data_IF_653443528285
#
_entry.id   IF_653443528285
#
_cell.length_a   1.000
_cell.length_b   1.000
_cell.length_c   1.000
_cell.angle_alpha   90.00
_cell.angle_beta   90.00
_cell.angle_gamma   90.00
#
_symmetry.space_group_name_H-M   'P 1'
#
loop_
_entity.id
_entity.type
_entity.pdbx_description
1 polymer ?
#
# COMPACT_ATOMS: atom_id res chain seq x y z
N UNK A 1 -32.50 3.85 -1.60
CA UNK A 1 -31.18 4.38 -0.74
C UNK A 1 -30.92 5.87 -0.62
N UNK A 2 -30.92 6.91 0.08
CA UNK A 2 -30.07 8.00 -0.13
C UNK A 2 -28.78 7.88 -0.15
N UNK A 3 -28.55 8.42 -1.38
CA UNK A 3 -26.90 8.58 -1.64
C UNK A 3 -26.30 8.80 -0.79
N UNK A 4 -25.49 8.67 -0.27
CA UNK A 4 -24.41 9.19 0.89
C UNK A 4 -22.64 9.50 -0.12
N UNK A 5 -22.18 10.66 -0.24
CA UNK A 5 -21.01 10.48 -0.71
C UNK A 5 -19.79 9.79 0.44
N UNK A 6 -18.82 9.20 -0.48
CA UNK A 6 -17.82 8.39 -0.10
C UNK A 6 -16.86 8.54 -0.11
N UNK A 7 -15.48 8.08 0.62
CA UNK A 7 -14.10 8.24 -0.13
C UNK A 7 -14.17 7.28 -1.10
N UNK A 8 -12.99 8.44 -1.82
CA UNK A 8 -12.87 7.20 -3.27
C UNK A 8 -11.83 6.14 -3.13
N UNK A 9 -10.78 6.27 -1.60
CA UNK A 9 -9.75 5.47 -1.01
C UNK A 9 -10.65 4.10 -0.59
N UNK A 10 -11.26 4.82 0.44
CA UNK A 10 -12.08 3.41 0.73
C UNK A 10 -12.85 2.72 0.18
N UNK A 11 -13.82 3.37 -0.75
CA UNK A 11 -14.42 2.77 -2.24
C UNK A 11 -13.07 1.43 -2.86
N UNK A 12 -12.44 2.15 -3.27
CA UNK A 12 -11.46 1.50 -3.84
C UNK A 12 -10.85 0.28 -3.14
N UNK A 13 -10.72 0.29 -1.31
CA UNK A 13 -9.96 -0.61 -0.91
C UNK A 13 -11.46 -1.53 -0.31
N UNK A 14 -12.40 -1.20 -0.05
CA UNK A 14 -13.50 -2.26 -0.04
C UNK A 14 -14.04 -2.82 -1.30
N UNK A 15 -14.06 -2.90 -2.82
CA UNK A 15 -13.54 -3.65 -3.74
C UNK A 15 -12.57 -4.53 -3.86
N UNK A 16 -11.43 -3.77 -4.22
CA UNK A 16 -10.30 -4.36 -4.38
C UNK A 16 -10.13 -6.28 -3.50
N UNK A 17 -10.39 -5.55 -2.30
CA UNK A 17 -10.42 -6.63 -0.91
C UNK A 17 -11.64 -7.53 -1.37
N UNK A 18 -13.01 -7.17 -1.21
CA UNK A 18 -14.30 -7.80 -1.91
C UNK A 18 -13.47 -9.24 -2.80
N UNK A 19 -13.30 -8.68 -3.89
CA UNK A 19 -12.33 -9.32 -4.90
C UNK A 19 -11.59 -10.22 -4.66
N UNK A 20 -10.40 -9.65 -3.96
CA UNK A 20 -9.74 -10.69 -3.69
C UNK A 20 -9.60 -11.86 -2.45
N UNK A 21 -10.70 -11.62 -1.54
CA UNK A 21 -11.56 -12.70 -1.05
C UNK A 21 -12.65 -13.52 -1.59
N UNK A 22 -12.95 -13.11 -2.85
CA UNK A 22 -14.20 -13.64 -3.50
C UNK A 22 -13.33 -14.80 -4.62
N UNK A 23 -11.48 -14.37 -4.81
CA UNK A 23 -11.27 -14.93 -5.40
C UNK A 23 -10.34 -16.11 -4.66
N UNK A 24 -10.24 -16.16 -3.43
CA UNK A 24 -9.62 -16.96 -2.79
C UNK A 24 -10.13 -18.43 -2.58
N UNK A 25 -11.57 -17.77 -2.34
CA UNK A 25 -12.58 -18.56 -2.39
C UNK A 25 -12.82 -19.56 -3.51
N UNK A 26 -13.04 -18.81 -4.82
CA UNK A 26 -12.57 -19.69 -5.76
C UNK A 26 -11.39 -20.09 -5.90
N UNK A 27 -10.79 -20.36 -5.79
CA UNK A 27 -9.08 -20.97 -5.72
C UNK A 27 -9.51 -21.95 -4.85
N UNK A 28 -10.04 -22.02 -3.38
CA UNK A 28 -10.14 -23.46 -2.85
C UNK A 28 -11.58 -24.14 -3.49
N UNK A 29 -12.21 -23.92 -4.32
CA UNK A 29 -13.46 -24.87 -4.52
C UNK A 29 -12.75 -25.15 -5.86
N UNK A 30 -11.68 -24.31 -6.52
CA UNK A 30 -11.08 -25.10 -7.88
C UNK A 30 -10.02 -26.12 -7.69
N UNK A 31 -8.97 -25.71 -6.63
CA UNK A 31 -8.10 -27.03 -5.76
C UNK A 31 -8.61 -27.74 -5.29
N UNK A 32 -9.28 -28.56 -4.75
CA UNK A 32 -10.20 -29.03 -3.48
C UNK A 32 -8.74 -30.04 -2.26
N UNK A 33 -7.79 -30.22 -3.20
CA UNK A 33 -6.67 -31.48 -3.29
C UNK A 33 -5.13 -31.23 -2.48
N UNK A 34 -4.95 -29.86 -1.99
CA UNK A 34 -3.35 -29.31 -2.02
C UNK A 34 -3.54 -29.60 -0.25
N UNK A 35 -3.95 -30.33 0.26
CA UNK A 35 -3.67 -30.89 1.97
C UNK A 35 -3.75 -32.47 1.91
N UNK A 36 -2.87 -33.22 1.49
CA UNK A 36 -2.32 -34.47 2.00
C UNK A 36 -0.90 -34.79 2.04
N UNK A 37 -0.33 -33.74 2.66
CA UNK A 37 1.19 -34.56 2.89
C UNK A 37 0.81 -35.57 3.58
N UNK A 38 1.22 -36.88 3.05
CA UNK A 38 1.25 -38.22 3.93
C UNK A 38 1.98 -38.52 5.41
N UNK A 39 2.27 -38.23 6.47
CA UNK A 39 2.71 -38.49 7.44
C UNK A 39 1.87 -40.08 8.18
N UNK A 40 2.89 -41.03 8.62
CA UNK A 40 2.54 -41.91 8.91
C UNK A 40 1.27 -42.45 10.38
N UNK A 41 0.03 -43.20 9.81
CA UNK A 41 -0.60 -43.30 10.73
C UNK A 41 -0.46 -43.77 12.13
N UNK A 42 -0.96 -43.44 13.39
CA UNK A 42 -1.03 -44.22 14.59
C UNK A 42 -1.89 -43.77 15.22
N UNK A 43 -3.15 -44.80 15.38
CA UNK A 43 -4.13 -45.35 15.96
C UNK A 43 -4.99 -44.13 17.11
N UNK A 44 -5.85 -44.29 17.25
CA UNK A 44 -6.90 -43.49 17.90
C UNK A 44 -7.79 -44.48 19.11
N UNK A 45 -7.05 -44.04 20.32
CA UNK A 45 -7.76 -44.53 21.56
C UNK A 45 -8.54 -42.82 22.05
N UNK A 46 -9.71 -43.19 22.30
CA UNK A 46 -10.49 -41.97 23.21
C UNK A 46 -10.08 -41.77 24.67
N UNK A 47 -9.71 -40.98 25.37
CA UNK A 47 -10.70 -40.42 26.81
C UNK A 47 -10.70 -38.46 27.01
N UNK A 48 -12.07 -38.45 27.56
CA UNK A 48 -11.86 -37.26 27.46
C UNK A 48 -11.41 -36.58 29.15
N UNK A 49 -10.75 -35.16 29.26
CA UNK A 49 -11.29 -34.44 29.94
C UNK A 49 -10.35 -33.01 30.17
N UNK A 50 -10.95 -31.54 29.87
CA UNK A 50 -10.63 -30.67 31.27
C UNK A 50 -9.23 -29.99 30.89
N UNK A 51 -9.43 -28.91 30.36
CA UNK A 51 -8.75 -27.38 31.04
C UNK A 51 -7.12 -27.07 30.52
N UNK A 52 -6.68 -26.33 29.71
CA UNK A 52 -6.71 -24.95 29.99
C UNK A 52 -5.70 -24.00 28.78
N UNK A 53 -5.43 -22.82 28.52
CA UNK A 53 -4.78 -21.89 27.87
C UNK A 53 -3.33 -22.66 27.45
N UNK A 54 -3.36 -22.61 25.46
CA UNK A 54 -2.01 -22.15 25.06
C UNK A 54 -1.87 -22.11 23.46
N UNK A 55 -1.79 -21.13 23.20
CA UNK A 55 -0.95 -21.72 21.61
C UNK A 55 -1.77 -21.33 20.59
N UNK A 56 -1.95 -20.18 19.86
CA UNK A 56 -2.51 -19.62 18.81
C UNK A 56 -1.11 -19.46 18.58
N UNK A 57 -0.25 -20.22 17.79
CA UNK A 57 0.29 -20.41 16.99
C UNK A 57 0.29 -20.60 15.27
N UNK A 58 0.55 -19.43 14.76
CA UNK A 58 0.66 -19.07 12.76
C UNK A 58 1.14 -18.34 12.72
N UNK A 59 1.86 -17.53 13.17
CA UNK A 59 2.98 -17.12 13.39
C UNK A 59 4.03 -17.11 12.64
N UNK A 60 4.67 -17.11 10.80
CA UNK A 60 5.68 -17.63 9.96
C UNK A 60 6.57 -16.76 10.69
N UNK A 61 7.66 -16.81 11.52
CA UNK A 61 8.65 -15.97 12.08
C UNK A 61 10.05 -16.65 11.79
N UNK A 62 10.67 -15.95 10.48
CA UNK A 62 11.72 -16.31 10.09
C UNK A 62 12.95 -15.56 10.19
N UNK A 63 13.65 -16.08 10.32
CA UNK A 63 15.16 -15.29 10.47
C UNK A 63 16.18 -14.98 9.10
N UNK A 64 15.74 -13.84 8.99
CA UNK A 64 16.48 -13.18 7.76
C UNK A 64 18.05 -12.89 8.04
N UNK A 65 18.55 -13.69 6.90
CA UNK A 65 20.06 -13.39 7.40
C UNK A 65 20.68 -11.75 6.75
N UNK A 66 20.70 -10.61 7.00
CA UNK A 66 21.43 -10.04 6.34
C UNK A 66 23.09 -10.06 5.95
N UNK A 67 23.65 -8.91 5.33
CA UNK A 67 25.37 -8.79 4.92
C UNK A 67 25.66 -8.75 6.39
N UNK A 68 27.35 -9.68 6.59
CA UNK A 68 28.06 -9.66 7.85
C UNK A 68 27.45 -10.69 8.72
N UNK A 69 26.27 -11.56 8.62
CA UNK A 69 26.02 -12.48 9.55
C UNK A 69 24.71 -11.81 10.46
N UNK A 70 24.39 -10.35 10.07
CA UNK A 70 23.13 -10.11 11.18
C UNK A 70 21.67 -10.79 11.05
N UNK A 71 21.33 -11.57 12.04
CA UNK A 71 20.24 -12.45 11.85
C UNK A 71 18.98 -11.35 12.21
N UNK A 72 17.94 -10.99 11.65
CA UNK A 72 16.60 -10.35 12.43
C UNK A 72 15.13 -10.95 12.44
N UNK A 73 14.66 -10.77 12.67
CA UNK A 73 13.49 -11.87 13.39
C UNK A 73 12.16 -11.26 11.92
N UNK A 74 11.74 -11.49 10.90
CA UNK A 74 10.98 -11.29 9.70
C UNK A 74 9.81 -11.83 10.44
N UNK A 75 8.69 -11.20 10.90
CA UNK A 75 7.09 -11.43 10.26
C UNK A 75 6.36 -10.71 8.96
N UNK A 76 5.36 -11.57 8.53
CA UNK A 76 4.63 -11.93 7.37
C UNK A 76 3.93 -12.10 7.44
N UNK A 77 2.33 -11.14 7.07
CA UNK A 77 0.91 -11.63 6.94
C UNK A 77 1.10 -12.44 5.87
N UNK A 78 -0.07 -13.09 5.78
CA UNK A 78 -0.53 -14.25 4.71
C UNK A 78 -1.07 -13.44 3.95
N UNK A 79 -0.33 -12.84 2.70
CA UNK A 79 -0.90 -12.54 1.39
C UNK A 79 -0.87 -13.15 0.52
N UNK A 80 -1.49 -14.49 0.23
CA UNK A 80 -2.05 -15.69 -0.75
C UNK A 80 -2.39 -15.25 -2.03
N UNK A 81 -1.73 -15.28 -3.20
CA UNK A 81 -1.73 -14.34 -4.30
C UNK A 81 -2.62 -15.09 -4.84
N UNK A 82 -3.45 -13.75 -5.60
CA UNK A 82 -4.82 -13.86 -6.64
C UNK A 82 -4.59 -13.27 -7.40
N UNK A 83 -5.06 -12.71 -8.43
CA UNK A 83 -5.40 -11.97 -9.76
C UNK A 83 -5.24 -10.83 -8.90
N UNK A 84 -5.73 -10.17 -8.37
CA UNK A 84 -5.70 -8.92 -8.02
C UNK A 84 -4.02 -8.18 -7.09
N UNK A 85 -3.98 -9.73 -6.37
CA UNK A 85 -2.38 -9.02 -6.06
C UNK A 85 -1.35 -9.35 -6.86
N UNK A 86 -1.64 -9.76 -7.80
CA UNK A 86 -0.81 -10.19 -8.69
C UNK A 86 -0.58 -8.99 -9.44
N UNK A 87 -1.93 -8.02 -9.37
CA UNK A 87 -1.91 -6.69 -10.87
C UNK A 87 -1.78 -5.21 -9.55
N UNK A 88 -2.23 -5.56 -8.20
CA UNK A 88 -2.07 -4.54 -7.55
C UNK A 88 -1.52 -4.60 -6.22
N UNK A 89 -1.00 -5.81 -6.18
CA UNK A 89 -0.81 -6.12 -4.71
C UNK A 89 0.93 -5.81 -4.57
N UNK A 90 1.78 -5.00 -3.37
CA UNK A 90 2.46 -4.87 -3.09
C UNK A 90 2.85 -5.05 -2.05
N UNK A 91 4.45 -4.78 -1.18
CA UNK A 91 5.26 -5.24 0.12
C UNK A 91 5.75 -3.94 0.47
N UNK A 92 5.43 -3.65 1.72
CA UNK A 92 6.27 -2.57 2.51
C UNK A 92 7.15 -3.58 4.00
N UNK A 93 8.28 -3.28 3.80
CA UNK A 93 9.60 -3.79 5.23
C UNK A 93 9.16 -2.56 5.77
N UNK A 94 9.03 -3.56 7.00
CA UNK A 94 9.17 -2.04 8.92
C UNK A 94 10.06 -2.65 9.26
N UNK A 95 11.32 -1.76 9.08
CA UNK A 95 12.10 -2.17 10.83
C UNK A 95 12.52 -1.45 11.85
N UNK A 96 12.10 -1.99 12.29
CA UNK A 96 12.35 -1.49 14.12
C UNK A 96 13.74 -1.62 14.71
N UNK A 97 14.27 -0.73 15.12
CA UNK A 97 15.36 -0.48 15.40
C UNK A 97 15.21 -0.12 17.17
N UNK A 98 16.09 -0.73 18.02
CA UNK A 98 15.65 -0.78 19.32
C UNK A 98 17.46 -0.73 19.95
N UNK A 99 17.51 -0.05 20.61
CA UNK A 99 19.19 0.08 21.57
C UNK A 99 19.17 -1.26 22.44
N UNK A 100 20.16 -2.10 21.94
CA UNK A 100 20.50 -3.29 22.38
C UNK A 100 19.53 -4.59 22.04
N UNK A 101 18.67 -4.62 21.05
CA UNK A 101 17.95 -5.58 20.42
C UNK A 101 18.17 -6.08 19.01
N UNK A 102 17.98 -6.94 18.73
CA UNK A 102 17.84 -7.76 17.35
C UNK A 102 16.67 -6.61 16.69
N UNK A 103 17.40 -6.50 15.12
CA UNK A 103 16.57 -5.74 14.60
C UNK A 103 15.47 -6.78 14.23
N UNK A 104 13.45 -6.28 14.21
CA UNK A 104 12.79 -6.63 13.67
C UNK A 104 12.01 -6.10 12.75
N UNK A 105 11.93 -7.23 11.63
CA UNK A 105 11.31 -6.64 10.11
C UNK A 105 9.68 -6.99 10.42
N UNK A 106 9.08 -6.63 9.41
CA UNK A 106 7.80 -6.94 9.30
C UNK A 106 7.91 -6.33 7.94
N UNK A 107 6.89 -7.79 7.15
CA UNK A 107 6.17 -7.66 5.89
C UNK A 107 4.96 -7.05 5.93
N UNK A 108 4.57 -5.74 5.38
CA UNK A 108 3.07 -5.70 5.12
C UNK A 108 2.43 -5.38 3.85
N UNK A 109 1.51 -6.16 3.56
CA UNK A 109 0.97 -6.43 1.70
C UNK A 109 0.31 -5.09 1.90
N UNK A 110 0.25 -4.41 0.37
CA UNK A 110 -0.64 -3.34 0.45
C UNK A 110 -1.15 -3.16 -1.27
N UNK A 111 -2.43 -2.73 -1.50
CA UNK A 111 -3.08 -2.34 -2.66
C UNK A 111 -2.85 -1.01 -3.25
N UNK A 112 -2.64 -0.24 -2.21
CA UNK A 112 -2.55 1.16 -2.30
C UNK A 112 -1.31 2.11 -1.39
N UNK A 113 -0.76 2.45 -2.33
CA UNK A 113 0.08 3.51 -1.09
C UNK A 113 -0.16 4.82 -0.33
N UNK A 114 -0.41 4.40 0.45
CA UNK A 114 -0.93 5.72 1.37
C UNK A 114 0.98 6.83 1.47
N UNK A 115 0.40 8.10 0.82
CA UNK A 115 1.57 9.07 0.96
C UNK A 115 0.89 10.17 1.89
N UNK A 116 1.63 10.79 2.94
CA UNK A 116 1.43 11.57 4.07
C UNK A 116 2.00 12.95 2.76
N UNK A 117 1.08 13.93 2.87
CA UNK A 117 1.59 15.01 2.11
C UNK A 117 1.15 16.22 3.22
N UNK A 118 1.23 16.00 4.42
CA UNK A 118 0.48 17.53 4.73
C UNK A 118 2.11 18.29 5.22
N UNK A 119 3.28 17.82 5.39
CA UNK A 119 4.56 18.39 5.78
C UNK A 119 4.88 19.83 4.16
N UNK A 120 5.14 20.93 5.03
CA UNK A 120 5.21 22.16 3.63
C UNK A 120 6.42 21.58 2.92
N UNK A 121 7.46 20.78 3.13
CA UNK A 121 8.68 20.07 2.07
C UNK A 121 8.10 19.47 0.99
N UNK A 122 7.22 18.72 1.16
CA UNK A 122 6.24 17.94 0.16
C UNK A 122 5.76 18.72 -0.62
N UNK A 123 6.51 18.67 -1.98
CA UNK A 123 5.82 19.12 -3.12
C UNK A 123 5.65 18.14 -4.24
N UNK A 124 6.28 17.19 -4.23
CA UNK A 124 6.25 16.29 -5.24
C UNK A 124 5.80 14.97 -5.01
N UNK A 125 4.90 13.99 -5.39
CA UNK A 125 5.22 12.70 -5.19
C UNK A 125 5.92 12.19 -4.82
N UNK A 126 7.42 12.52 -5.56
CA UNK A 126 8.65 11.76 -5.05
C UNK A 126 9.16 12.74 -3.71
N UNK A 127 8.84 13.39 -3.57
CA UNK A 127 9.13 14.04 -2.04
C UNK A 127 8.38 13.38 -0.88
N UNK A 128 7.25 12.45 -1.12
CA UNK A 128 6.34 12.43 -0.16
C UNK A 128 6.72 10.53 -0.26
N UNK A 129 7.29 10.01 -1.87
CA UNK A 129 7.71 8.59 -1.80
C UNK A 129 8.89 8.76 -0.66
N UNK A 130 9.68 9.72 -0.74
CA UNK A 130 11.07 9.41 0.09
C UNK A 130 10.69 10.07 1.15
N UNK A 131 9.82 10.75 1.71
CA UNK A 131 9.49 10.70 3.29
C UNK A 131 8.78 9.43 3.57
N UNK A 132 7.61 8.40 3.03
CA UNK A 132 7.58 7.34 3.78
C UNK A 132 8.43 6.93 3.72
N UNK A 133 10.15 6.93 3.50
CA UNK A 133 10.56 5.62 3.60
C UNK A 133 11.78 6.05 4.67
N UNK A 134 12.02 7.32 4.91
CA UNK A 134 12.67 7.97 6.22
C UNK A 134 12.44 7.42 7.21
N UNK A 135 13.48 7.58 8.11
CA UNK A 135 13.45 7.33 9.57
C UNK A 135 12.92 8.03 10.51
N UNK A 136 12.19 7.21 11.20
CA UNK A 136 11.47 8.26 12.51
C UNK A 136 11.70 7.94 13.65
N UNK A 137 11.63 8.49 14.46
CA UNK A 137 12.39 8.12 15.88
C UNK A 137 10.42 8.15 16.06
N UNK A 138 10.62 7.07 16.91
CA UNK A 138 9.22 6.87 18.10
C UNK A 138 8.84 7.12 19.04
N UNK A 139 8.60 8.01 19.84
CA UNK A 139 8.36 7.97 21.21
C UNK A 139 7.24 7.08 21.79
N UNK A 140 7.42 6.56 23.26
CA UNK A 140 6.45 6.53 24.27
C UNK A 140 6.15 4.69 23.59
N UNK A 141 7.32 4.08 22.93
CA UNK A 141 6.93 2.38 22.99
C UNK A 141 7.71 1.99 23.96
N UNK A 142 6.78 1.15 24.61
CA UNK A 142 6.77 0.63 25.55
C UNK A 142 7.32 -0.65 25.74
N UNK A 143 8.23 -1.67 26.38
CA UNK A 143 8.30 -3.13 26.01
C UNK A 143 7.60 -3.63 27.19
N UNK A 144 7.89 -4.79 27.03
CA UNK A 144 7.46 -5.37 28.26
C UNK A 144 7.55 -5.16 29.55
N UNK A 145 8.33 -5.15 29.87
CA UNK A 145 8.95 -5.03 31.07
C UNK A 145 8.58 -3.07 31.70
N UNK A 146 7.62 -2.99 30.80
CA UNK A 146 6.74 -1.19 30.74
C UNK A 146 8.08 0.00 30.82
N UNK A 147 8.79 -0.53 30.62
CA UNK A 147 10.08 0.35 30.32
C UNK A 147 9.87 1.11 28.73
N UNK A 148 9.60 2.87 28.97
CA UNK A 148 10.00 3.72 27.86
C UNK A 148 10.98 3.61 27.45
N UNK A 149 11.13 3.44 25.75
CA UNK A 149 12.63 3.14 25.06
C UNK A 149 12.24 3.97 23.96
N UNK A 150 13.95 4.59 23.58
CA UNK A 150 13.80 5.23 22.24
C UNK A 150 13.26 4.13 20.85
N UNK A 151 12.81 4.29 20.39
CA UNK A 151 12.83 3.00 19.00
C UNK A 151 12.83 4.13 17.67
N UNK A 152 13.64 3.69 16.54
CA UNK A 152 12.96 4.56 15.78
C UNK A 152 12.78 3.24 14.54
N UNK A 153 12.19 3.63 13.56
CA UNK A 153 11.38 3.38 12.75
C UNK A 153 11.80 3.52 11.22
N UNK A 154 11.92 2.71 10.48
CA UNK A 154 12.34 2.51 8.80
C UNK A 154 11.30 2.11 7.87
N UNK A 155 10.53 2.20 6.96
CA UNK A 155 9.93 1.85 5.98
C UNK A 155 10.74 1.87 4.83
N UNK A 156 10.40 0.79 3.57
CA UNK A 156 11.12 0.45 2.93
C UNK A 156 10.49 -0.25 1.69
N UNK A 157 10.06 0.39 0.52
CA UNK A 157 9.72 -0.98 0.05
C UNK A 157 10.20 -2.02 -0.73
N UNK A 158 9.18 -3.48 -0.34
CA UNK A 158 9.93 -4.72 -0.73
C UNK A 158 9.47 -5.07 -1.76
N UNK A 159 7.89 -5.38 -2.75
CA UNK A 159 7.90 -5.76 -3.70
C UNK A 159 6.67 -4.23 -4.52
N UNK A 160 7.05 -4.04 -5.58
CA UNK A 160 7.01 -3.21 -6.49
C UNK A 160 5.66 -3.92 -7.36
N UNK A 161 3.97 -3.45 -7.21
CA UNK A 161 2.89 -3.52 -7.88
C UNK A 161 3.25 -3.42 -9.65
N UNK A 162 2.92 -4.30 -10.52
CA UNK A 162 2.55 -4.06 -11.89
C UNK A 162 1.46 -2.85 -12.58
N UNK A 163 0.64 -2.45 -11.40
CA UNK A 163 -0.21 -1.12 -11.49
C UNK A 163 -0.11 -0.58 -9.67
N UNK A 164 0.73 0.52 -9.83
CA UNK A 164 1.24 1.20 -8.43
C UNK A 164 -0.24 1.85 -8.52
N UNK A 165 -0.50 2.49 -7.27
CA UNK A 165 -1.86 3.01 -6.78
C UNK A 165 -1.34 3.76 -5.68
N UNK A 166 -1.19 5.43 -5.70
CA UNK A 166 -1.07 6.48 -5.14
C UNK A 166 -1.89 7.15 -4.32
N UNK A 167 -2.40 7.08 -3.04
CA UNK A 167 -3.03 7.77 -2.46
C UNK A 167 -2.16 8.85 -1.88
N UNK A 168 -2.98 10.24 -2.02
CA UNK A 168 -2.20 11.50 -1.11
C UNK A 168 -3.45 11.84 -0.23
N UNK A 169 -2.97 11.88 1.19
CA UNK A 169 -3.45 11.48 1.86
C UNK A 169 -3.71 13.21 2.30
N UNK A 170 -5.06 13.30 1.42
CA UNK A 170 -5.86 14.90 2.07
C UNK A 170 -6.62 15.30 3.31
N UNK A 171 -7.08 14.35 3.46
CA UNK A 171 -8.19 14.08 4.56
C UNK A 171 -7.86 14.60 5.89
N UNK A 172 -7.11 15.01 7.32
CA UNK A 172 -6.32 15.50 8.06
C UNK A 172 -7.48 15.77 9.25
N UNK A 173 -7.34 15.04 10.40
CA UNK A 173 -7.82 15.21 11.12
C UNK A 173 -7.63 16.19 12.26
N UNK A 174 -8.28 17.38 12.70
CA UNK A 174 -7.06 18.79 13.55
C UNK A 174 -8.56 18.52 14.74
N UNK A 175 -7.49 19.18 15.88
CA UNK A 175 -8.34 18.67 17.07
C UNK A 175 -9.20 19.87 17.44
N UNK A 176 -9.16 20.95 16.84
CA UNK A 176 -9.83 21.77 17.36
C UNK A 176 -10.99 22.56 15.97
N UNK A 177 -10.33 21.53 14.94
CA UNK A 177 -11.54 21.59 13.72
C UNK A 177 -12.34 20.68 12.83
N UNK A 178 -12.16 19.64 13.68
CA UNK A 178 -12.47 18.41 12.62
C UNK A 178 -12.08 17.77 11.42
N UNK A 179 -12.65 17.33 10.78
CA UNK A 179 -11.88 17.04 9.49
C UNK A 179 -11.68 17.64 8.39
N UNK A 180 -11.11 18.09 8.15
CA UNK A 180 -10.20 18.94 6.77
C UNK A 180 -9.43 18.81 5.82
N UNK A 181 -9.89 19.20 4.53
CA UNK A 181 -9.44 18.94 3.41
C UNK A 181 -7.71 19.64 3.02
N UNK A 182 -6.73 18.94 3.07
CA UNK A 182 -5.62 19.73 2.37
C UNK A 182 -5.57 20.13 1.26
N UNK A 183 -5.91 21.28 1.07
CA UNK A 183 -5.68 22.19 -0.47
C UNK A 183 -4.33 22.64 -0.59
N UNK A 184 -3.34 21.60 -1.23
CA UNK A 184 -2.16 21.51 -1.76
C UNK A 184 -1.93 21.18 -2.90
N UNK A 185 -1.06 21.59 -3.70
CA UNK A 185 -0.55 21.76 -4.95
C UNK A 185 0.49 20.29 -4.56
N UNK A 186 0.48 19.12 -5.11
CA UNK A 186 1.39 18.31 -5.72
C UNK A 186 1.68 17.41 -6.82
N UNK A 187 2.66 17.74 -7.14
CA UNK A 187 3.28 17.73 -8.47
C UNK A 187 3.08 16.16 -8.76
N UNK A 188 2.75 14.98 -9.66
CA UNK A 188 3.13 14.35 -9.93
C UNK A 188 3.26 14.22 -11.63
N UNK A 189 4.32 13.51 -11.65
CA UNK A 189 5.02 13.31 -13.47
C UNK A 189 4.08 12.02 -14.23
N UNK A 190 4.33 12.50 -15.44
CA UNK A 190 3.64 10.97 -16.41
C UNK A 190 4.13 10.01 -16.07
N UNK A 191 5.89 10.35 -16.10
CA UNK A 191 6.99 9.11 -15.93
C UNK A 191 7.48 8.96 -14.74
N UNK A 192 7.21 7.88 -14.31
CA UNK A 192 7.48 8.12 -12.52
C UNK A 192 8.41 7.32 -12.05
N UNK A 193 9.88 7.27 -11.92
CA UNK A 193 10.85 6.74 -11.24
C UNK A 193 10.69 6.00 -10.22
N UNK A 194 10.49 5.00 -9.22
CA UNK A 194 11.03 5.02 -7.77
C UNK A 194 12.60 4.44 -8.00
N UNK A 195 13.15 5.54 -7.06
CA UNK A 195 14.83 5.60 -6.69
C UNK A 195 14.84 4.02 -6.02
N UNK A 196 16.22 3.54 -6.54
CA UNK A 196 16.90 2.44 -5.70
C UNK A 196 16.54 2.68 -4.39
N UNK A 197 16.81 3.72 -3.86
CA UNK A 197 16.77 4.24 -2.15
C UNK A 197 15.70 3.99 -1.59
N UNK A 198 14.94 3.82 -1.90
CA UNK A 198 13.80 3.61 -1.70
C UNK A 198 13.29 2.16 -1.59
N UNK A 199 14.07 1.42 -2.58
CA UNK A 199 13.54 -0.10 -1.83
C UNK A 199 14.50 -0.69 -0.59
N UNK A 200 14.03 -2.03 -0.30
CA UNK A 200 14.58 -2.42 0.53
C UNK A 200 15.90 -3.11 -0.02
N UNK A 201 16.76 -3.58 1.07
CA UNK A 201 18.03 -3.95 0.87
C UNK A 201 17.99 -4.78 0.04
N UNK A 202 17.20 -6.11 -0.13
CA UNK A 202 17.23 -7.67 -0.19
C UNK A 202 16.82 -7.77 -1.96
N UNK A 203 16.32 -6.32 -2.15
CA UNK A 203 15.52 -6.12 -3.90
C UNK A 203 16.42 -5.21 -4.53
N UNK A 204 17.21 -4.13 -3.93
CA UNK A 204 17.69 -3.49 -4.56
C UNK A 204 18.46 -3.63 -6.00
N UNK A 205 19.24 -5.29 -5.53
CA UNK A 205 20.00 -5.31 -6.76
C UNK A 205 19.36 -6.41 -7.83
N UNK A 206 18.02 -7.28 -7.29
CA UNK A 206 17.20 -7.88 -8.23
C UNK A 206 16.73 -7.19 -8.97
N UNK A 207 16.24 -6.04 -9.18
CA UNK A 207 15.11 -5.31 -9.48
C UNK A 207 15.82 -4.33 -10.76
N UNK A 208 15.27 -4.45 -11.87
CA UNK A 208 15.62 -3.47 -13.31
C UNK A 208 14.96 -2.68 -13.30
N UNK A 209 15.15 -1.55 -14.34
CA UNK A 209 14.71 -0.40 -14.28
C UNK A 209 13.21 -0.42 -14.61
N UNK A 210 13.13 -1.18 -15.43
CA UNK A 210 11.85 -1.27 -16.42
C UNK A 210 10.32 -1.28 -15.65
N UNK A 211 11.02 -2.30 -13.81
CA UNK A 211 9.97 -2.97 -12.93
C UNK A 211 10.20 -1.83 -11.94
N UNK A 212 10.62 -0.56 -12.15
CA UNK A 212 10.89 0.54 -10.88
C UNK A 212 10.18 1.76 -11.63
N UNK A 213 10.10 1.57 -12.96
CA UNK A 213 9.79 2.74 -13.74
C UNK A 213 8.01 2.82 -14.32
N UNK A 214 7.33 3.95 -13.90
CA UNK A 214 5.69 3.46 -13.66
C UNK A 214 5.67 5.12 -15.30
N UNK A 215 4.54 4.51 -16.09
CA UNK A 215 3.74 5.67 -16.85
C UNK A 215 2.23 5.60 -16.09
N UNK A 216 1.82 6.98 -15.84
CA UNK A 216 0.22 7.31 -15.13
C UNK A 216 -0.40 7.22 -16.67
N UNK A 217 -1.71 6.39 -15.89
CA UNK A 217 -2.52 6.17 -16.99
C UNK A 217 -4.10 6.25 -16.63
N UNK A 218 -4.06 7.04 -15.13
CA UNK A 218 -5.15 7.51 -14.51
C UNK A 218 -4.94 8.56 -13.79
N UNK A 219 -5.78 9.19 -13.81
CA UNK A 219 -6.19 10.20 -12.35
C UNK A 219 -7.66 10.29 -11.37
N UNK A 220 -7.85 10.17 -10.42
CA UNK A 220 -8.78 10.42 -9.84
C UNK A 220 -8.79 12.16 -8.78
N UNK A 221 -9.98 12.89 -9.39
CA UNK A 221 -9.60 13.92 -8.62
C UNK A 221 -10.68 13.87 -7.63
N UNK A 222 -10.40 14.78 -6.24
CA UNK A 222 -11.28 15.31 -5.64
C UNK A 222 -11.74 17.18 -5.86
N UNK A 223 -13.34 17.43 -5.69
CA UNK A 223 -13.36 18.84 -6.02
C UNK A 223 -14.14 19.18 -4.77
N UNK A 224 -13.82 20.57 -4.43
CA UNK A 224 -14.14 21.26 -3.31
C UNK A 224 -13.14 21.67 -2.31
N UNK A 225 -13.90 22.10 -1.15
CA UNK A 225 -13.15 22.19 0.02
C UNK A 225 -13.15 21.57 1.53
N UNK A 226 -14.52 20.67 1.60
CA UNK A 226 -14.87 19.56 2.65
C UNK A 226 -14.49 18.51 2.32
N UNK A 227 -14.15 17.91 3.33
CA UNK A 227 -13.99 16.58 4.06
C UNK A 227 -15.55 15.82 3.89
N UNK A 228 -16.42 16.18 4.05
CA UNK A 228 -17.88 15.51 3.95
C UNK A 228 -18.56 15.45 2.95
N UNK A 229 -18.10 16.40 1.97
CA UNK A 229 -18.56 16.40 0.42
C UNK A 229 -17.85 17.14 -0.68
N UNK A 230 -18.11 16.57 -1.54
CA UNK A 230 -17.16 17.49 -2.93
C UNK A 230 -17.76 16.46 -4.22
N UNK A 231 -17.05 16.19 -5.29
CA UNK A 231 -17.50 16.02 -6.47
C UNK A 231 -16.01 14.73 -7.08
N UNK A 232 -16.21 14.04 -7.46
CA UNK A 232 -15.20 12.93 -8.07
C UNK A 232 -15.10 12.96 -9.53
N UNK A 233 -13.73 13.42 -9.95
CA UNK A 233 -13.86 13.11 -11.89
C UNK A 233 -12.62 12.65 -12.14
N UNK A 234 -12.65 11.71 -13.16
CA UNK A 234 -11.49 10.94 -13.35
C UNK A 234 -10.57 11.25 -14.60
N UNK A 235 -9.50 11.39 -15.17
CA UNK A 235 -8.83 11.69 -16.19
C UNK A 235 -8.29 9.67 -16.13
N UNK A 236 -8.45 9.82 -17.54
CA UNK A 236 -7.88 8.52 -17.89
C UNK A 236 -7.15 8.43 -19.65
N UNK A 237 -5.88 7.66 -19.32
CA UNK A 237 -5.28 7.73 -20.55
C UNK A 237 -5.84 6.30 -21.48
N UNK A 238 -6.42 6.85 -23.22
CA UNK A 238 -6.78 5.35 -23.53
C UNK A 238 -6.27 5.42 -24.88
N UNK A 239 -5.73 3.99 -24.43
CA UNK A 239 -4.28 3.66 -25.16
C UNK A 239 -5.27 3.56 -26.72
N UNK A 240 -6.15 3.07 -27.41
CA UNK A 240 -6.79 3.17 -28.81
C UNK A 240 -6.78 4.83 -29.33
N UNK A 241 -6.82 5.65 -28.68
CA UNK A 241 -6.60 7.11 -28.66
C UNK A 241 -5.44 7.70 -28.67
N UNK A 242 -4.78 6.84 -27.99
CA UNK A 242 -3.37 7.63 -27.60
C UNK A 242 -3.29 9.09 -27.33
N UNK A 243 -4.70 8.76 -26.11
CA UNK A 243 -4.78 10.44 -25.58
C UNK A 243 -5.51 10.44 -24.56
N UNK A 244 -5.56 11.33 -23.55
CA UNK A 244 -6.50 11.19 -22.03
C UNK A 244 -7.94 11.55 -22.78
N UNK A 245 -8.66 11.17 -21.83
CA UNK A 245 -10.10 11.12 -21.42
C UNK A 245 -10.53 11.72 -19.97
N UNK A 246 -11.43 13.17 -19.80
CA UNK A 246 -11.66 13.55 -18.64
C UNK A 246 -13.26 13.20 -18.27
N UNK A 247 -13.56 12.13 -17.99
CA UNK A 247 -15.32 11.48 -17.19
C UNK A 247 -15.20 12.29 -15.92
N UNK A 248 -16.41 13.13 -16.28
CA UNK A 248 -17.30 13.90 -15.13
C UNK A 248 -18.85 12.96 -15.10
N UNK A 249 -18.88 12.17 -14.72
CA UNK A 249 -19.80 11.42 -15.18
C UNK A 249 -20.33 11.32 -16.05
N UNK A 250 -21.58 11.19 -16.64
CA UNK A 250 -21.78 11.13 -17.92
C UNK A 250 -21.05 12.12 -18.69
N UNK A 251 -20.51 13.09 -18.56
CA UNK A 251 -19.58 13.47 -19.65
C UNK A 251 -18.46 13.20 -20.03
N UNK A 252 -17.31 13.07 -21.50
CA UNK A 252 -16.73 12.84 -21.23
C UNK A 252 -16.12 13.29 -22.69
N UNK A 253 -15.06 14.03 -21.79
CA UNK A 253 -14.24 15.02 -23.04
C UNK A 253 -12.95 14.44 -23.46
N UNK A 254 -12.48 14.74 -24.42
CA UNK A 254 -10.88 14.45 -24.39
C UNK A 254 -9.99 15.97 -24.27
N UNK A 255 -9.17 15.39 -23.50
CA UNK A 255 -8.18 16.27 -22.78
C UNK A 255 -6.65 16.51 -23.39
N UNK A 256 -5.74 17.71 -23.27
CA UNK A 256 -4.36 17.32 -23.28
C UNK A 256 -3.62 16.62 -22.09
N UNK A 257 -2.74 16.16 -22.08
CA UNK A 257 -1.69 15.45 -20.96
C UNK A 257 -1.17 17.06 -20.22
N UNK A 258 -1.14 17.76 -21.10
CA UNK A 258 -0.98 19.42 -19.63
C UNK A 258 -2.11 19.56 -19.23
N UNK A 259 -3.04 19.51 -19.46
CA UNK A 259 -4.58 19.56 -18.67
C UNK A 259 -4.26 18.17 -17.23
N UNK A 260 -4.03 17.52 -17.96
CA UNK A 260 -3.95 16.26 -16.56
C UNK A 260 -2.82 17.01 -15.53
N UNK A 261 -1.71 17.20 -15.84
CA UNK A 261 -1.01 17.48 -15.02
C UNK A 261 -0.71 19.08 -14.31
N UNK A 262 -1.74 19.63 -14.72
CA UNK A 262 -1.61 21.62 -14.54
C UNK A 262 -2.41 21.24 -13.38
N UNK A 263 -1.64 21.88 -11.99
CA UNK A 263 -2.16 22.58 -11.09
C UNK A 263 -3.65 23.10 -10.86
N UNK A 264 -4.40 22.60 -10.08
CA UNK A 264 -5.21 23.08 -10.10
C UNK A 264 -6.53 23.35 -8.30
N UNK A 265 -6.25 24.46 -7.68
CA UNK A 265 -6.35 24.15 -6.03
C UNK A 265 -8.81 23.50 -5.89
N UNK A 266 -9.32 23.76 -6.96
CA UNK A 266 -10.62 23.15 -7.55
C UNK A 266 -10.64 22.13 -7.26
N UNK A 267 -9.45 21.35 -7.87
CA UNK A 267 -9.75 19.98 -8.79
C UNK A 267 -7.91 19.26 -8.16
N UNK A 268 -8.18 18.74 -7.22
CA UNK A 268 -7.39 18.25 -6.52
C UNK A 268 -6.57 16.28 -6.63
N UNK A 269 -5.73 16.12 -7.22
CA UNK A 269 -5.33 14.74 -7.09
C UNK A 269 -5.75 14.11 -6.29
N UNK A 270 -6.17 13.15 -5.97
CA UNK A 270 -6.36 12.14 -5.25
C UNK A 270 -6.14 10.83 -5.04
N UNK A 271 -6.18 9.95 -6.13
CA UNK A 271 -5.28 8.76 -6.00
C UNK A 271 -4.64 8.71 -7.62
N UNK A 272 -3.56 8.40 -8.14
CA UNK A 272 -2.73 8.26 -8.95
C UNK A 272 -2.58 6.77 -9.59
N UNK A 273 -3.07 6.38 -10.58
CA UNK A 273 -2.35 5.44 -11.29
C UNK A 273 -1.61 5.05 -12.20
N UNK A 274 -0.81 4.08 -11.62
CA UNK A 274 0.68 4.16 -12.72
C UNK A 274 0.77 2.84 -12.74
N UNK A 275 1.02 2.46 -13.89
CA UNK A 275 1.54 1.06 -14.86
C UNK A 275 2.71 1.00 -15.33
N UNK A 276 3.56 0.01 -14.74
CA UNK A 276 4.88 -0.33 -15.14
C UNK A 276 5.15 -0.23 -16.25
N UNK A 277 6.36 -0.09 -16.94
CA UNK A 277 6.78 0.60 -18.28
C UNK A 277 6.87 -0.76 -19.17
N UNK A 278 7.48 -1.54 -18.24
CA UNK A 278 8.03 -3.25 -18.97
C UNK A 278 6.49 -4.08 -19.35
N UNK A 279 5.60 -3.56 -19.30
CA UNK A 279 4.14 -3.94 -19.14
C UNK A 279 3.27 -3.40 -20.52
N UNK A 280 4.34 -2.49 -21.18
CA UNK A 280 3.20 -1.10 -22.21
C UNK A 280 3.74 -1.50 -23.63
#
# INVERSE_FOLDING_TARGET
MQGRQEDAEEYLGFILNGLHEEMLILKKLLSPHSEISNGPETQLVNEEEEQEEQGEGSEDEWEQVGPRNKSSVTRQADFVQTPITDIFGGHIRSVVYQQSSKESATLQPFFTLQLDIQSDRIRTVQDALESLVARESVQGYTTKTKQEVEISRRVTLEELPPVLVLHLKRFVYEKTGGCQKLIKNIEYPVDLEISKELLSPGVKSKIFKGQRTYRLFAVVYHHGNSATGGHYTTDVFQIGLNGWLRIDDQAVKVITQHQVVKPSAERTAYLLYYRRVDLL
#
